data_IF_470112336298
#
_entry.id   IF_470112336298
#
_cell.length_a   1.000
_cell.length_b   1.000
_cell.length_c   1.000
_cell.angle_alpha   90.00
_cell.angle_beta   90.00
_cell.angle_gamma   90.00
#
_symmetry.space_group_name_H-M   'P 1'
#
loop_
_entity.id
_entity.type
_entity.pdbx_description
1 polymer ?
#
# COMPACT_ATOMS: atom_id res chain seq x y z
N UNK A 1 -0.85 -20.16 -10.95
CA UNK A 1 -0.86 -21.76 -11.74
C UNK A 1 0.38 -21.84 -12.18
N UNK A 2 0.98 -23.31 -12.18
CA UNK A 2 2.31 -23.08 -13.05
C UNK A 2 2.08 -23.63 -14.34
N UNK A 3 3.02 -22.85 -15.07
CA UNK A 3 2.80 -22.92 -16.04
C UNK A 3 2.63 -24.56 -17.01
N UNK A 4 1.84 -24.75 -17.36
CA UNK A 4 2.05 -26.20 -18.55
C UNK A 4 1.00 -27.26 -17.66
N UNK A 5 0.42 -27.27 -16.57
CA UNK A 5 -0.21 -28.47 -16.01
C UNK A 5 -1.52 -27.07 -15.57
N UNK A 6 -2.81 -28.07 -15.83
CA UNK A 6 -4.26 -28.24 -15.45
C UNK A 6 -5.51 -27.01 -15.64
N UNK A 7 -6.61 -26.81 -15.27
CA UNK A 7 -7.42 -25.57 -15.47
C UNK A 7 -6.66 -24.12 -16.00
N UNK A 8 -7.24 -23.39 -16.37
CA UNK A 8 -6.73 -22.23 -17.08
C UNK A 8 -6.67 -21.42 -15.63
N UNK A 9 -5.15 -20.98 -15.60
CA UNK A 9 -4.48 -19.89 -14.75
C UNK A 9 -5.27 -19.11 -13.99
N UNK A 10 -5.37 -18.76 -12.56
CA UNK A 10 -6.24 -17.76 -11.89
C UNK A 10 -6.78 -16.72 -12.63
N UNK A 11 -6.12 -15.85 -13.36
CA UNK A 11 -5.88 -14.58 -13.50
C UNK A 11 -6.31 -14.97 -15.24
N UNK A 12 -7.12 -15.77 -16.25
CA UNK A 12 -7.62 -16.08 -17.12
C UNK A 12 -8.75 -16.50 -17.14
N UNK A 13 -9.34 -17.12 -15.58
CA UNK A 13 -10.61 -17.31 -14.80
C UNK A 13 -11.04 -16.51 -14.82
N UNK A 14 -10.29 -15.34 -14.18
CA UNK A 14 -10.72 -14.27 -13.23
C UNK A 14 -11.38 -13.61 -14.60
N UNK A 15 -10.83 -13.41 -15.67
CA UNK A 15 -10.58 -12.32 -17.05
C UNK A 15 -12.29 -12.95 -17.83
N UNK A 16 -12.29 -14.46 -18.18
CA UNK A 16 -13.18 -15.06 -18.35
C UNK A 16 -14.30 -14.22 -17.60
N UNK A 17 -14.53 -13.99 -16.11
CA UNK A 17 -15.88 -14.69 -15.30
C UNK A 17 -16.07 -12.88 -15.70
N UNK A 18 -15.32 -11.40 -15.37
CA UNK A 18 -15.35 -10.39 -15.48
C UNK A 18 -14.65 -9.56 -16.83
N UNK A 19 -15.03 -9.87 -17.89
CA UNK A 19 -14.18 -9.29 -18.98
C UNK A 19 -14.36 -7.93 -18.76
N UNK A 20 -15.39 -7.28 -18.42
CA UNK A 20 -14.81 -5.40 -17.91
C UNK A 20 -14.32 -4.98 -16.83
N UNK A 21 -13.18 -5.38 -16.30
CA UNK A 21 -12.68 -5.26 -15.24
C UNK A 21 -11.56 -4.52 -15.26
N UNK A 22 -10.77 -4.13 -14.06
CA UNK A 22 -9.41 -3.90 -13.94
C UNK A 22 -8.49 -4.70 -13.17
N UNK A 23 -7.69 -4.96 -14.07
CA UNK A 23 -6.72 -6.05 -13.15
C UNK A 23 -5.38 -5.40 -12.77
N UNK A 24 -5.25 -5.20 -11.31
CA UNK A 24 -4.11 -4.95 -10.99
C UNK A 24 -2.48 -5.90 -10.75
N UNK A 25 -1.55 -5.80 -11.27
CA UNK A 25 -0.59 -6.63 -11.16
C UNK A 25 0.91 -5.90 -10.60
N UNK A 26 0.51 -6.73 -9.38
CA UNK A 26 1.54 -5.78 -8.39
C UNK A 26 3.12 -6.48 -8.29
N UNK A 27 4.35 -5.18 -8.62
CA UNK A 27 5.79 -5.93 -8.38
C UNK A 27 6.15 -6.64 -9.50
N UNK A 28 5.61 -6.36 -10.60
CA UNK A 28 5.77 -7.60 -11.86
C UNK A 28 7.35 -7.67 -12.35
N UNK A 29 8.36 -6.57 -11.61
CA UNK A 29 9.44 -7.20 -11.65
C UNK A 29 10.09 -8.21 -11.32
N UNK A 30 9.19 -8.52 -9.50
CA UNK A 30 8.91 -10.14 -9.46
C UNK A 30 8.54 -11.36 -9.94
N UNK A 31 7.91 -10.93 -11.46
CA UNK A 31 7.15 -11.93 -12.05
C UNK A 31 7.89 -12.58 -12.85
N UNK A 32 8.05 -14.17 -13.11
CA UNK A 32 8.71 -14.60 -14.14
C UNK A 32 8.78 -13.82 -15.45
N UNK A 33 9.62 -13.92 -16.47
CA UNK A 33 9.86 -13.13 -17.62
C UNK A 33 8.69 -13.94 -18.95
N UNK A 34 8.91 -15.26 -18.34
CA UNK A 34 7.55 -16.12 -18.82
C UNK A 34 6.14 -15.44 -19.43
N UNK A 35 6.03 -14.97 -17.92
CA UNK A 35 4.26 -14.10 -17.58
C UNK A 35 4.57 -12.95 -17.96
N UNK A 36 5.76 -12.33 -18.48
CA UNK A 36 5.63 -10.90 -19.01
C UNK A 36 5.12 -11.09 -20.37
N UNK A 37 6.06 -12.22 -20.77
CA UNK A 37 5.75 -12.50 -22.15
C UNK A 37 3.85 -12.51 -22.71
N UNK A 38 3.48 -13.79 -22.00
CA UNK A 38 1.61 -13.52 -21.61
C UNK A 38 1.30 -12.32 -21.57
N UNK A 39 1.89 -11.11 -21.16
CA UNK A 39 1.26 -9.65 -21.43
C UNK A 39 1.40 -9.19 -22.98
N UNK A 40 2.47 -9.19 -23.41
CA UNK A 40 2.96 -9.14 -24.76
C UNK A 40 1.66 -9.34 -25.75
N UNK A 41 1.15 -10.45 -25.51
CA UNK A 41 0.02 -11.19 -26.42
C UNK A 41 -1.62 -10.18 -25.83
N UNK A 42 -1.78 -10.19 -24.70
CA UNK A 42 -2.58 -9.28 -24.10
C UNK A 42 -2.65 -8.04 -24.59
N UNK A 43 -1.79 -7.20 -24.77
CA UNK A 43 -1.38 -5.90 -25.17
C UNK A 43 -1.51 -5.40 -26.92
N UNK A 44 -0.98 -6.82 -27.49
CA UNK A 44 -0.46 -6.83 -28.83
C UNK A 44 -1.72 -6.98 -29.80
N UNK A 45 -2.92 -7.92 -28.93
CA UNK A 45 -4.02 -9.01 -29.60
C UNK A 45 -5.07 -8.53 -29.43
N UNK A 46 -4.82 -8.15 -27.98
CA UNK A 46 -5.86 -8.18 -26.90
C UNK A 46 -6.98 -9.32 -26.38
N UNK A 47 -5.92 -10.16 -26.76
CA UNK A 47 -6.16 -11.74 -26.06
C UNK A 47 -5.30 -12.12 -25.68
N UNK A 48 -5.59 -13.05 -24.31
CA UNK A 48 -5.01 -14.26 -23.70
C UNK A 48 -5.02 -15.57 -24.17
N UNK A 49 -3.64 -16.53 -23.92
CA UNK A 49 -4.66 -17.97 -24.21
C UNK A 49 -4.21 -18.89 -22.90
N UNK A 50 -5.28 -19.02 -22.13
CA UNK A 50 -5.18 -20.40 -21.37
C UNK A 50 -4.23 -21.07 -21.54
N UNK A 51 -4.11 -22.26 -20.16
CA UNK A 51 -3.09 -23.13 -20.15
C UNK A 51 -3.49 -24.62 -21.36
N UNK A 52 -5.27 -24.20 -21.62
CA UNK A 52 -5.67 -25.50 -22.77
C UNK A 52 -5.87 -24.77 -24.34
N UNK A 53 -4.87 -23.79 -24.70
CA UNK A 53 -5.05 -22.85 -25.52
C UNK A 53 -6.28 -21.93 -25.74
N UNK A 54 -7.26 -21.87 -25.29
CA UNK A 54 -8.16 -21.38 -25.80
C UNK A 54 -8.16 -19.77 -25.53
N UNK A 55 -8.67 -18.59 -26.01
CA UNK A 55 -8.75 -17.24 -26.35
C UNK A 55 -9.24 -16.39 -25.50
N UNK A 56 -8.80 -15.82 -24.80
CA UNK A 56 -10.00 -14.87 -23.54
C UNK A 56 -9.74 -13.27 -23.89
N UNK A 57 -10.59 -12.96 -24.51
CA UNK A 57 -10.87 -11.21 -24.44
C UNK A 57 -10.35 -10.54 -23.58
N UNK A 58 -9.79 -9.75 -23.77
CA UNK A 58 -8.67 -8.85 -23.04
C UNK A 58 -8.86 -7.48 -23.39
N UNK A 59 -9.74 -6.90 -24.55
CA UNK A 59 -10.12 -5.85 -24.80
C UNK A 59 -10.61 -4.64 -24.38
N UNK A 60 -11.26 -5.34 -23.39
CA UNK A 60 -12.28 -4.22 -22.29
C UNK A 60 -11.47 -4.42 -20.95
N UNK A 61 -10.32 -4.83 -20.44
CA UNK A 61 -9.33 -5.32 -19.67
C UNK A 61 -8.93 -4.12 -19.09
N UNK A 62 -8.55 -3.08 -18.41
CA UNK A 62 -7.59 -2.06 -17.68
C UNK A 62 -6.64 -2.73 -16.80
N UNK A 63 -5.45 -3.10 -17.36
CA UNK A 63 -4.35 -3.43 -17.05
C UNK A 63 -3.57 -2.14 -16.14
N UNK A 64 -3.20 -2.33 -14.64
CA UNK A 64 -2.86 -1.33 -13.98
C UNK A 64 -1.08 -2.30 -13.49
N UNK A 65 0.05 -1.77 -13.37
CA UNK A 65 1.21 -2.66 -13.52
C UNK A 65 1.69 -1.72 -12.24
N UNK A 66 2.13 -2.34 -11.16
CA UNK A 66 3.41 -1.22 -10.17
C UNK A 66 4.21 -2.40 -10.36
N UNK A 67 5.58 -1.27 -10.30
CA UNK A 67 7.13 -1.71 -10.13
C UNK A 67 7.98 -0.84 -9.73
N UNK A 68 8.42 -1.27 -9.24
CA UNK A 68 9.99 -0.38 -8.41
C UNK A 68 11.45 -0.52 -9.59
N UNK A 69 11.03 -1.16 -10.46
CA UNK A 69 12.13 -0.56 -11.60
C UNK A 69 12.28 0.62 -11.90
N UNK A 70 13.79 0.41 -12.02
CA UNK A 70 14.80 1.97 -12.24
C UNK A 70 14.79 3.15 -11.28
N UNK A 71 13.97 2.04 -9.61
CA UNK A 71 14.44 3.25 -8.40
C UNK A 71 15.56 2.11 -7.63
N UNK A 72 16.56 3.03 -7.28
CA UNK A 72 17.48 2.14 -6.21
C UNK A 72 17.54 3.11 -4.99
N UNK A 73 16.82 2.55 -4.06
CA UNK A 73 16.19 3.22 -2.67
C UNK A 73 17.26 3.51 -1.84
N UNK A 74 18.76 3.07 -2.24
CA UNK A 74 19.80 3.55 -2.04
C UNK A 74 20.50 5.26 -2.32
N UNK A 75 19.89 4.95 -3.51
CA UNK A 75 20.68 6.26 -4.23
C UNK A 75 19.61 7.50 -4.87
N UNK A 76 18.21 6.83 -5.19
CA UNK A 76 17.26 7.32 -5.68
C UNK A 76 16.50 8.32 -4.54
N UNK A 77 16.87 7.99 -3.59
CA UNK A 77 15.50 8.55 -1.92
C UNK A 77 14.66 9.63 -2.52
N UNK A 78 15.46 10.84 -3.17
CA UNK A 78 14.86 11.86 -3.68
C UNK A 78 15.02 12.65 -4.85
N UNK A 79 14.94 11.91 -6.08
CA UNK A 79 15.63 11.99 -7.08
C UNK A 79 14.28 11.37 -8.27
N UNK A 80 13.53 12.87 -8.82
CA UNK A 80 12.56 12.34 -9.47
C UNK A 80 13.17 12.51 -10.51
N UNK A 81 13.25 11.03 -11.83
CA UNK A 81 13.88 10.78 -13.01
C UNK A 81 12.93 11.51 -14.01
N UNK A 82 13.91 12.10 -14.81
CA UNK A 82 12.87 13.04 -16.39
C UNK A 82 12.69 11.38 -16.45
N UNK A 83 11.37 11.95 -17.19
CA UNK A 83 10.71 10.88 -18.29
C UNK A 83 11.37 9.66 -19.01
N UNK A 84 12.54 10.31 -19.78
CA UNK A 84 13.58 10.17 -20.66
C UNK A 84 14.70 8.98 -19.95
N UNK A 85 14.96 9.19 -18.69
CA UNK A 85 15.79 7.90 -17.46
C UNK A 85 14.94 7.56 -16.80
N UNK A 86 13.72 7.50 -16.90
CA UNK A 86 12.86 6.75 -16.36
C UNK A 86 12.58 5.27 -17.26
N UNK A 87 12.16 5.80 -18.93
CA UNK A 87 12.08 5.42 -19.57
C UNK A 87 12.88 4.22 -20.26
N UNK A 88 14.35 4.89 -19.56
CA UNK A 88 15.47 4.15 -19.83
C UNK A 88 15.82 3.26 -19.59
N UNK A 89 15.68 3.54 -17.94
CA UNK A 89 15.52 2.53 -16.87
C UNK A 89 14.68 1.53 -16.82
N UNK A 90 13.52 1.69 -17.51
CA UNK A 90 12.75 0.46 -17.55
C UNK A 90 12.63 -0.02 -18.68
N UNK A 91 13.51 0.48 -19.97
CA UNK A 91 13.87 -0.69 -20.83
C UNK A 91 15.21 -1.74 -20.74
N UNK A 92 15.37 -1.73 -19.14
CA UNK A 92 16.02 -3.30 -18.80
C UNK A 92 15.23 -3.94 -18.69
N UNK A 93 14.21 -3.89 -18.27
CA UNK A 93 13.08 -4.72 -18.11
C UNK A 93 12.11 -5.26 -18.76
N UNK A 94 11.13 -3.67 -19.73
CA UNK A 94 10.39 -4.22 -20.39
C UNK A 94 10.87 -4.17 -21.75
N UNK A 95 10.21 -4.85 -22.29
CA UNK A 95 10.23 -4.56 -24.44
C UNK A 95 9.84 -3.18 -24.65
N UNK A 96 10.71 -2.42 -25.33
CA UNK A 96 10.10 -1.14 -26.10
C UNK A 96 8.67 -1.62 -26.84
N UNK A 97 8.32 -2.60 -27.34
CA UNK A 97 6.98 -2.48 -27.66
C UNK A 97 5.82 -2.35 -26.59
N UNK A 98 5.79 -2.51 -25.25
CA UNK A 98 4.94 -2.41 -24.56
C UNK A 98 5.03 -1.41 -23.89
N UNK A 99 6.34 -0.53 -23.22
CA UNK A 99 6.71 0.59 -22.89
C UNK A 99 5.58 1.39 -24.30
N UNK A 100 5.89 0.90 -25.14
CA UNK A 100 4.82 2.23 -26.33
C UNK A 100 3.61 2.32 -26.06
N UNK A 101 3.41 0.99 -25.88
CA UNK A 101 1.95 0.83 -24.93
C UNK A 101 1.29 1.47 -23.97
N UNK A 102 1.94 1.29 -22.72
CA UNK A 102 1.71 2.09 -20.76
C UNK A 102 1.85 3.64 -20.74
N UNK A 103 1.09 4.41 -20.37
CA UNK A 103 1.20 5.66 -19.85
C UNK A 103 1.78 5.10 -18.48
N UNK A 104 2.83 5.56 -18.35
CA UNK A 104 4.04 5.23 -17.11
C UNK A 104 3.30 6.34 -16.15
N UNK A 105 3.61 6.19 -14.79
CA UNK A 105 2.97 6.86 -14.04
C UNK A 105 3.89 7.06 -13.10
N UNK A 106 5.16 7.96 -12.52
CA UNK A 106 5.80 8.12 -11.14
C UNK A 106 5.50 8.85 -9.90
N UNK A 107 5.89 7.53 -9.17
CA UNK A 107 5.42 7.63 -7.74
C UNK A 107 6.73 8.64 -7.34
N UNK A 108 6.30 9.72 -6.39
CA UNK A 108 7.61 10.26 -5.56
C UNK A 108 7.90 9.70 -4.49
N UNK A 109 8.95 9.88 -3.39
CA UNK A 109 8.65 9.51 -1.94
C UNK A 109 7.89 10.66 -1.25
N UNK A 110 7.59 10.06 -0.67
CA UNK A 110 7.02 11.15 0.65
C UNK A 110 7.75 11.95 0.98
N UNK A 111 7.92 13.89 1.07
CA UNK A 111 8.39 14.33 1.90
C UNK A 111 8.36 14.51 3.39
N UNK A 112 8.91 15.03 4.13
CA UNK A 112 8.86 15.20 5.51
C UNK A 112 7.36 15.76 6.02
N UNK A 113 6.80 16.86 5.11
CA UNK A 113 5.81 17.72 5.28
C UNK A 113 4.40 16.77 5.07
N UNK A 114 4.72 15.81 4.07
CA UNK A 114 3.46 14.95 3.36
C UNK A 114 3.38 14.11 4.14
N UNK A 115 4.10 13.03 5.22
CA UNK A 115 4.28 12.60 6.12
C UNK A 115 3.70 13.10 7.77
N UNK A 116 4.05 14.28 7.57
CA UNK A 116 3.57 14.84 9.02
C UNK A 116 1.86 14.83 8.44
N UNK A 117 1.84 15.30 7.18
CA UNK A 117 -0.15 14.92 7.06
C UNK A 117 -0.81 14.33 6.98
N UNK A 118 -0.18 12.66 6.62
CA UNK A 118 -0.26 11.64 7.01
C UNK A 118 -0.80 11.01 8.16
N UNK A 119 0.36 11.39 9.06
CA UNK A 119 0.12 11.05 10.35
C UNK A 119 -0.77 11.33 10.96
N UNK A 120 -0.81 12.67 11.12
CA UNK A 120 -2.11 13.86 11.72
C UNK A 120 -3.37 13.35 11.23
N UNK A 121 -3.44 12.94 9.62
CA UNK A 121 -4.68 12.68 9.42
C UNK A 121 -4.91 10.89 10.01
N UNK A 122 -4.03 10.09 10.07
CA UNK A 122 -4.34 8.79 10.60
C UNK A 122 -4.91 9.18 12.25
N UNK A 123 -4.17 10.02 13.02
CA UNK A 123 -4.37 10.10 14.71
C UNK A 123 -5.79 10.41 14.75
N UNK A 124 -5.50 11.33 13.74
CA UNK A 124 -7.51 12.17 13.64
C UNK A 124 -8.58 11.10 13.56
N UNK A 125 -8.40 10.23 12.71
CA UNK A 125 -9.36 9.21 12.71
C UNK A 125 -9.73 8.72 13.25
N UNK A 126 -8.32 7.59 13.93
CA UNK A 126 -8.29 7.14 15.28
C UNK A 126 -9.10 7.66 16.18
N UNK A 127 -8.63 9.03 16.33
CA UNK A 127 -9.28 9.85 17.35
C UNK A 127 -11.13 9.76 17.62
N UNK A 128 -11.40 10.26 16.16
CA UNK A 128 -12.81 10.45 16.04
C UNK A 128 -13.23 8.88 16.09
N UNK A 129 -12.49 7.68 15.51
CA UNK A 129 -13.17 6.23 15.70
C UNK A 129 -13.41 5.88 16.94
N UNK A 130 -12.43 6.21 18.34
CA UNK A 130 -12.76 6.18 19.77
C UNK A 130 -13.41 6.73 20.00
N UNK A 131 -13.54 8.23 19.82
CA UNK A 131 -14.70 9.31 20.35
C UNK A 131 -16.49 8.52 20.19
N UNK A 132 -16.81 8.23 18.43
CA UNK A 132 -17.52 7.51 17.95
C UNK A 132 -18.31 6.61 19.09
N UNK A 133 -17.14 5.58 18.90
CA UNK A 133 -17.63 4.21 19.86
C UNK A 133 -17.80 4.53 21.15
N UNK A 134 -17.46 5.37 21.76
CA UNK A 134 -17.27 5.16 23.24
C UNK A 134 -17.70 6.40 23.67
N UNK A 135 -18.13 6.95 23.11
CA UNK A 135 -19.26 8.38 23.42
C UNK A 135 -18.54 9.14 24.37
N UNK A 136 -16.76 9.42 23.95
CA UNK A 136 -15.89 9.87 24.67
C UNK A 136 -15.09 11.27 24.28
N UNK A 137 -15.03 12.09 25.01
CA UNK A 137 -13.94 13.18 24.43
C UNK A 137 -12.47 12.33 24.31
N UNK A 138 -11.83 12.34 23.29
CA UNK A 138 -10.55 11.89 23.34
C UNK A 138 -9.67 12.66 23.01
N UNK A 139 -8.22 12.65 23.23
CA UNK A 139 -7.20 13.69 23.17
C UNK A 139 -6.12 13.02 22.88
N UNK A 140 -5.47 12.99 21.95
CA UNK A 140 -3.93 12.79 21.53
C UNK A 140 -3.17 13.46 21.94
N UNK A 141 -2.01 13.35 22.69
CA UNK A 141 -0.98 14.33 22.86
C UNK A 141 0.09 14.86 21.50
N UNK A 142 0.40 15.82 21.61
CA UNK A 142 1.60 16.47 20.28
C UNK A 142 2.57 15.46 20.19
N UNK A 143 2.99 15.18 21.54
CA UNK A 143 4.35 14.03 21.53
C UNK A 143 4.34 12.94 20.88
N UNK A 144 2.99 12.23 20.79
CA UNK A 144 2.93 11.15 20.13
C UNK A 144 3.31 11.51 18.15
N UNK A 145 2.69 12.35 17.89
CA UNK A 145 3.10 13.05 16.50
C UNK A 145 4.48 12.89 16.38
N UNK A 146 5.16 14.24 17.24
CA UNK A 146 6.46 13.90 16.88
C UNK A 146 7.11 12.95 17.17
N UNK A 147 7.02 11.84 18.23
CA UNK A 147 7.87 10.50 18.16
C UNK A 147 7.56 9.49 16.46
N UNK A 148 6.33 9.48 16.55
CA UNK A 148 5.93 8.95 15.08
C UNK A 148 6.68 9.72 14.23
N UNK A 149 7.06 11.14 13.73
CA UNK A 149 7.55 11.21 12.87
C UNK A 149 9.27 10.81 12.45
N UNK A 150 9.44 11.37 13.60
CA UNK A 150 11.02 10.99 14.00
C UNK A 150 11.19 9.15 13.76
N UNK A 151 10.43 8.18 14.20
CA UNK A 151 10.44 6.91 13.98
C UNK A 151 10.51 6.86 12.26
N UNK A 152 9.46 7.70 11.44
CA UNK A 152 9.30 7.49 10.17
C UNK A 152 10.35 8.02 9.31
N UNK A 153 10.97 9.39 9.95
CA UNK A 153 12.06 9.58 9.15
C UNK A 153 13.34 8.64 9.35
N UNK A 154 13.36 7.54 10.29
CA UNK A 154 14.58 7.05 9.99
C UNK A 154 14.66 5.48 9.63
N UNK A 155 13.44 5.46 8.74
CA UNK A 155 12.72 4.53 7.90
C UNK A 155 12.11 4.64 6.40
N UNK A 156 13.10 3.68 5.44
CA UNK A 156 12.47 3.43 3.99
C UNK A 156 10.97 3.31 3.73
N UNK A 157 10.12 2.80 4.80
CA UNK A 157 9.06 2.13 4.48
C UNK A 157 7.52 3.24 4.40
N UNK A 158 8.30 4.31 4.41
CA UNK A 158 7.02 5.59 4.13
C UNK A 158 5.69 5.55 5.32
N UNK A 159 4.91 5.38 4.76
CA UNK A 159 3.40 5.75 5.29
C UNK A 159 2.97 4.52 5.90
N UNK A 160 3.41 3.21 5.77
CA UNK A 160 2.90 1.64 5.65
C UNK A 160 3.34 1.90 7.03
N UNK A 161 4.92 2.33 7.68
CA UNK A 161 5.39 2.67 8.76
C UNK A 161 5.02 3.30 10.21
N UNK A 162 3.68 4.25 9.32
CA UNK A 162 2.80 5.10 10.14
C UNK A 162 1.77 3.99 10.74
N UNK A 163 1.21 3.14 9.95
CA UNK A 163 0.42 1.79 10.30
C UNK A 163 0.74 0.71 11.21
N UNK A 164 1.91 0.18 10.79
CA UNK A 164 2.78 -0.66 11.84
C UNK A 164 3.44 -0.05 13.04
N UNK A 165 3.46 1.30 13.42
CA UNK A 165 3.36 1.92 14.84
C UNK A 165 2.36 2.01 15.55
N UNK A 166 1.21 2.46 14.81
CA UNK A 166 -0.05 2.60 15.61
C UNK A 166 -0.67 1.09 15.90
N UNK A 167 -0.44 0.44 15.29
CA UNK A 167 -1.28 -1.29 15.59
C UNK A 167 -0.65 -1.87 16.15
N UNK A 168 0.89 -2.00 16.20
CA UNK A 168 2.26 -2.66 16.84
C UNK A 168 2.39 -1.79 18.22
N UNK A 169 2.34 -0.98 18.39
CA UNK A 169 2.70 0.12 19.31
C UNK A 169 1.57 0.91 20.62
N UNK A 170 0.75 1.29 19.31
CA UNK A 170 -0.20 2.43 20.11
C UNK A 170 -1.27 1.81 20.12
N UNK A 171 -1.90 0.61 19.63
CA UNK A 171 -3.32 0.31 19.61
C UNK A 171 -3.27 -0.95 21.51
N UNK A 172 -2.07 -1.15 20.71
CA UNK A 172 -2.14 -2.39 22.09
C UNK A 172 -2.53 -1.92 23.87
N UNK A 173 -1.49 -0.95 23.89
CA UNK A 173 -1.90 -0.06 25.99
C UNK A 173 -3.51 0.55 25.73
N UNK A 174 -3.77 0.82 24.54
CA UNK A 174 -5.45 1.23 24.50
C UNK A 174 -6.55 0.25 24.42
N UNK A 175 -6.16 -0.57 23.74
CA UNK A 175 -7.04 -1.38 23.70
C UNK A 175 -7.02 -2.25 25.27
N UNK A 176 -5.74 -2.44 25.99
CA UNK A 176 -5.84 -3.15 26.90
C UNK A 176 -6.96 -2.20 28.33
N UNK A 177 -6.46 -0.71 28.25
CA UNK A 177 -7.02 0.00 28.89
C UNK A 177 -8.90 0.45 29.14
N UNK A 178 -8.78 0.20 27.82
CA UNK A 178 -10.33 0.14 27.33
C UNK A 178 -10.86 -0.84 27.56
N UNK A 179 -10.44 -2.18 27.56
CA UNK A 179 -11.13 -3.68 28.26
C UNK A 179 -11.02 -3.36 29.75
N UNK A 180 -10.37 -3.07 30.18
CA UNK A 180 -10.11 -2.77 31.62
C UNK A 180 -11.32 -2.51 32.35
N UNK A 181 -11.40 -1.03 31.57
CA UNK A 181 -12.07 0.41 32.15
C UNK A 181 -13.94 -0.49 31.67
N UNK A 182 -13.99 -1.05 30.71
CA UNK A 182 -15.40 -1.56 30.18
C UNK A 182 -15.25 -3.08 31.72
N UNK A 183 -14.73 -4.03 31.68
CA UNK A 183 -14.29 -4.88 33.03
C UNK A 183 -15.00 -4.34 33.78
N UNK A 184 -14.80 -3.05 35.04
CA UNK A 184 -14.78 -2.46 35.73
C UNK A 184 -16.58 -1.45 35.65
N UNK A 185 -16.85 -1.85 34.39
CA UNK A 185 -18.51 -1.11 34.38
C UNK A 185 -18.21 0.24 34.59
N UNK A 186 -17.28 0.97 34.92
CA UNK A 186 -17.14 2.74 35.08
C UNK A 186 -17.28 3.51 33.72
N UNK A 187 -18.26 4.06 33.51
CA UNK A 187 -17.83 5.26 32.16
C UNK A 187 -16.78 5.66 31.70
N UNK A 188 -16.52 5.81 30.80
CA UNK A 188 -15.56 6.57 30.09
C UNK A 188 -16.31 7.87 29.71
N UNK A 189 -15.48 9.28 30.07
CA UNK A 189 -15.88 10.28 29.77
C UNK A 189 -14.88 11.11 29.07
N UNK A 190 -13.58 10.88 29.11
CA UNK A 190 -12.13 11.16 28.68
C UNK A 190 -11.41 10.07 28.34
N UNK A 191 -10.26 10.65 27.48
CA UNK A 191 -9.74 9.50 27.10
C UNK A 191 -8.29 10.07 26.78
N UNK A 192 -7.37 10.19 27.43
CA UNK A 192 -6.51 10.58 26.98
C UNK A 192 -4.69 9.66 26.88
N UNK A 193 -4.12 9.81 25.93
CA UNK A 193 -3.00 9.01 25.00
C UNK A 193 -1.76 10.42 24.82
N UNK A 194 -0.78 9.50 25.64
CA UNK A 194 0.03 10.34 25.94
C UNK A 194 1.63 9.69 25.51
N UNK A 195 2.93 9.79 25.35
CA UNK A 195 3.64 9.69 25.23
C UNK A 195 4.77 9.84 26.07
N UNK A 196 5.46 8.87 26.66
CA UNK A 196 6.46 9.45 28.16
C UNK A 196 7.93 8.30 28.27
N UNK A 197 8.56 8.30 28.24
CA UNK A 197 9.34 7.32 28.86
C UNK A 197 9.88 5.86 27.85
N UNK A 198 9.45 6.40 26.66
CA UNK A 198 9.52 5.51 25.71
C UNK A 198 8.07 4.58 25.59
N UNK A 199 7.10 4.49 26.57
CA UNK A 199 6.21 3.91 26.54
C UNK A 199 4.61 4.89 25.98
N UNK A 200 3.75 4.38 25.53
CA UNK A 200 2.02 4.79 25.20
C UNK A 200 1.67 4.43 26.67
N UNK A 201 1.29 6.24 27.30
CA UNK A 201 0.20 5.93 28.44
C UNK A 201 -1.03 6.44 28.13
N UNK A 202 -2.07 5.54 28.42
CA UNK A 202 -3.68 5.88 28.49
C UNK A 202 -4.37 5.92 29.56
N UNK A 203 -4.80 7.33 29.91
CA UNK A 203 -5.61 7.37 30.96
C UNK A 203 -7.18 7.57 30.73
N UNK A 204 -7.89 6.89 31.04
CA UNK A 204 -9.69 6.62 30.99
C UNK A 204 -10.40 7.29 32.66
N UNK A 205 -10.92 8.59 32.28
CA UNK A 205 -11.54 8.92 33.35
C UNK A 205 -13.33 9.05 32.90
#
# INVERSE_FOLDING_TARGET
GYVGYGEGGLLTEAIRQKPYSIVLLDEVEKAHPDVLNLFYQAFDKGELADGEGRLIDCKNILFMLTSNCGFDAANDQFAVKSDEELRRSLLTFFKPALLARMQIVQYHYLTTDVMQRIVKAKLAKLEKLIAERYKATVTIAENILKHIEQQCEADTNGARLVDAILEGQLLPPLSLALLQRIASGEKMSNITINFENGEYLVEIA
#
